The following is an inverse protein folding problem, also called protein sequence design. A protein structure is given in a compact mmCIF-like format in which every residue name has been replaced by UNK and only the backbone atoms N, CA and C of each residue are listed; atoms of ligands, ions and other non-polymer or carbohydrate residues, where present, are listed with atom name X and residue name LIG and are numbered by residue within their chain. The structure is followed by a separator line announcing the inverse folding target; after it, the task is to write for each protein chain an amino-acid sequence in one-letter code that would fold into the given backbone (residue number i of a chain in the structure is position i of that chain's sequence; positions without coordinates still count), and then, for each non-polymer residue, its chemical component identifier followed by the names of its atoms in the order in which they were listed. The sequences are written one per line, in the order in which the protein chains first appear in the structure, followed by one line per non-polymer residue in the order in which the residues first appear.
data_IF_015581017045
#
_entry.id   IF_015581017045
#
_cell.length_a   1.000
_cell.length_b   1.000
_cell.length_c   1.000
_cell.angle_alpha   90.00
_cell.angle_beta   90.00
_cell.angle_gamma   90.00
#
_symmetry.space_group_name_H-M   'P 1'
#
loop_
_entity.id
_entity.type
_entity.pdbx_description
1 polymer ?
#
# COMPACT_ATOMS: atom_id res chain seq x y z
N UNK A 1 -7.21 27.21 -3.71
CA UNK A 1 -6.12 26.31 -4.29
C UNK A 1 -6.47 24.73 -4.38
N UNK A 2 -6.30 24.42 -5.49
CA UNK A 2 -6.68 22.82 -6.11
C UNK A 2 -6.59 22.06 -5.19
N UNK A 3 -7.30 20.48 -5.28
CA UNK A 3 -6.69 19.61 -4.42
C UNK A 3 -5.29 18.79 -5.89
N UNK A 4 -4.37 18.51 -4.87
CA UNK A 4 -3.06 17.97 -5.51
C UNK A 4 -3.61 16.31 -5.85
N UNK A 5 -4.74 15.61 -5.58
CA UNK A 5 -5.03 14.28 -5.37
C UNK A 5 -6.42 14.12 -6.79
N UNK A 6 -5.40 12.88 -7.81
CA UNK A 6 -6.08 12.78 -8.72
C UNK A 6 -7.57 11.75 -8.58
N UNK A 7 -8.54 13.10 -9.44
CA UNK A 7 -9.49 12.31 -9.14
C UNK A 7 -10.52 10.97 -9.70
N UNK A 8 -9.43 10.92 -11.22
CA UNK A 8 -9.92 9.26 -11.63
C UNK A 8 -9.23 9.07 -11.90
N UNK A 9 -7.99 7.52 -10.68
CA UNK A 9 -7.59 6.69 -10.77
C UNK A 9 -7.82 5.63 -12.23
N UNK A 10 -7.38 5.49 -13.18
CA UNK A 10 -7.58 4.03 -13.60
C UNK A 10 -7.47 2.93 -13.14
N UNK A 11 -6.71 2.93 -12.15
CA UNK A 11 -5.66 1.42 -11.91
C UNK A 11 -5.80 1.78 -10.04
N UNK A 12 -5.93 0.55 -8.90
CA UNK A 12 -5.92 0.93 -8.16
C UNK A 12 -4.56 0.73 -7.17
N UNK A 13 -3.40 0.36 -8.14
CA UNK A 13 -2.08 0.64 -8.26
C UNK A 13 -1.18 0.62 -9.83
N UNK A 14 -0.58 1.09 -9.35
CA UNK A 14 0.03 1.11 -11.05
C UNK A 14 1.62 0.32 -11.33
N UNK A 15 2.42 0.37 -9.78
CA UNK A 15 3.39 -0.59 -9.80
C UNK A 15 3.68 -1.38 -8.15
N UNK A 16 3.94 -2.65 -8.21
CA UNK A 16 4.06 -3.05 -6.98
C UNK A 16 6.09 -3.68 -7.37
N UNK A 17 6.95 -3.29 -5.84
CA UNK A 17 8.46 -3.83 -6.28
C UNK A 17 8.61 -4.28 -4.93
N UNK A 18 9.53 -5.27 -5.01
CA UNK A 18 10.55 -5.73 -3.54
C UNK A 18 11.73 -4.74 -4.33
N UNK A 19 12.65 -3.87 -3.27
CA UNK A 19 13.74 -3.72 -3.28
C UNK A 19 15.05 -4.16 -2.12
N UNK A 20 16.38 -4.58 -2.53
CA UNK A 20 17.04 -4.64 -2.09
C UNK A 20 18.06 -3.39 -1.28
N UNK A 21 18.56 -3.15 0.30
CA UNK A 21 19.06 -2.51 0.40
C UNK A 21 20.33 -2.39 -0.38
N UNK A 22 21.04 -1.30 -0.66
CA UNK A 22 22.29 -0.99 -1.97
C UNK A 22 23.07 -1.60 -0.66
N UNK A 23 24.38 -1.89 -0.85
CA UNK A 23 25.62 -2.26 -0.53
C UNK A 23 26.60 -1.24 0.48
N UNK A 24 26.30 0.27 -0.83
CA UNK A 24 27.03 1.28 -0.54
C UNK A 24 26.34 2.65 -0.76
N UNK A 25 26.63 3.54 -0.50
CA UNK A 25 26.28 4.85 -0.90
C UNK A 25 25.63 5.13 -2.40
N UNK A 26 26.96 4.76 -3.17
CA UNK A 26 26.93 4.95 -4.75
C UNK A 26 26.31 3.76 -5.23
N UNK A 27 25.57 2.84 -4.55
CA UNK A 27 25.53 1.35 -5.35
C UNK A 27 23.12 1.89 -5.25
N UNK A 28 22.91 1.57 -6.44
CA UNK A 28 21.64 1.42 -6.81
C UNK A 28 20.93 0.28 -5.82
N UNK A 29 19.69 0.35 -5.40
CA UNK A 29 19.34 -0.17 -4.72
C UNK A 29 18.44 -1.32 -6.12
N UNK A 30 18.88 -2.60 -5.56
CA UNK A 30 18.42 -3.66 -6.76
C UNK A 30 16.78 -4.02 -6.34
N UNK A 31 16.41 -4.19 -7.44
CA UNK A 31 14.76 -4.50 -7.77
C UNK A 31 14.84 -5.59 -7.71
N UNK A 32 14.66 -6.46 -6.85
CA UNK A 32 14.76 -8.07 -6.23
C UNK A 32 13.13 -8.71 -6.93
N UNK A 33 12.01 -8.31 -7.08
CA UNK A 33 10.47 -8.26 -8.19
C UNK A 33 9.92 -7.08 -8.33
N UNK A 34 9.05 -6.97 -9.24
CA UNK A 34 7.98 -5.98 -9.58
C UNK A 34 7.00 -6.90 -10.20
N UNK A 35 5.63 -6.24 -9.99
CA UNK A 35 4.66 -6.55 -10.86
C UNK A 35 3.95 -5.02 -11.34
N UNK A 36 3.43 -4.91 -12.47
CA UNK A 36 3.42 -5.76 -13.57
C UNK A 36 4.90 -6.19 -13.64
N UNK A 37 5.18 -7.46 -14.52
CA UNK A 37 6.53 -7.28 -15.17
C UNK A 37 7.53 -6.49 -16.32
N UNK A 38 5.76 -5.76 -17.23
CA UNK A 38 6.17 -5.10 -17.82
C UNK A 38 5.54 -3.56 -17.67
N UNK A 39 6.38 -2.89 -16.42
CA UNK A 39 6.38 -1.40 -16.78
C UNK A 39 7.19 -0.27 -17.75
N UNK A 40 5.79 0.43 -18.05
CA UNK A 40 6.03 1.40 -19.34
C UNK A 40 7.09 2.61 -19.18
N UNK A 41 7.47 2.70 -17.79
CA UNK A 41 8.45 3.90 -17.56
C UNK A 41 9.75 3.22 -16.79
N UNK A 42 10.53 3.00 -17.88
CA UNK A 42 11.84 2.72 -17.31
C UNK A 42 12.80 3.96 -16.30
N UNK A 43 12.61 4.79 -16.36
CA UNK A 43 13.28 6.02 -15.84
C UNK A 43 12.97 5.85 -14.27
N UNK A 44 11.43 5.43 -13.45
CA UNK A 44 10.69 5.37 -12.82
C UNK A 44 11.41 3.90 -12.04
N UNK A 45 11.81 2.76 -12.98
CA UNK A 45 11.95 1.23 -12.38
C UNK A 45 13.55 1.54 -11.48
N UNK A 46 14.35 2.98 -12.13
CA UNK A 46 15.34 2.93 -11.58
C UNK A 46 15.84 3.72 -10.24
N UNK A 47 14.60 4.88 -10.48
CA UNK A 47 14.16 5.75 -9.60
C UNK A 47 13.63 5.74 -8.32
N UNK A 48 12.35 4.89 -8.37
CA UNK A 48 11.62 4.42 -7.22
C UNK A 48 12.38 3.65 -6.25
N UNK A 49 12.82 2.64 -6.20
CA UNK A 49 13.95 2.03 -5.27
C UNK A 49 14.92 3.04 -4.64
N UNK A 50 15.50 4.00 -5.07
CA UNK A 50 15.63 4.88 -4.01
C UNK A 50 15.06 5.52 -2.62
N UNK A 51 13.84 5.74 -3.07
CA UNK A 51 13.09 5.97 -2.24
C UNK A 51 12.63 5.29 -1.61
N UNK A 52 12.93 3.82 -1.15
CA UNK A 52 12.98 2.91 -0.41
C UNK A 52 13.89 3.08 0.47
N UNK A 53 15.26 3.80 0.44
CA UNK A 53 16.07 3.68 1.56
C UNK A 53 16.29 5.24 1.78
N UNK A 54 15.37 6.16 2.20
CA UNK A 54 15.82 6.98 2.39
C UNK A 54 16.63 8.10 3.47
N UNK A 55 17.51 7.10 3.74
CA UNK A 55 18.84 7.01 5.19
C UNK A 55 20.25 6.66 4.72
N UNK A 56 20.97 7.31 5.44
CA UNK A 56 22.85 7.06 5.10
C UNK A 56 22.75 5.65 5.43
N UNK A 57 22.72 4.09 4.36
CA UNK A 57 22.86 3.01 4.55
C UNK A 57 23.94 2.59 5.20
N UNK A 58 25.57 4.03 5.50
CA UNK A 58 26.26 3.38 6.47
C UNK A 58 25.95 3.56 7.77
N UNK A 59 25.41 5.02 8.03
CA UNK A 59 24.88 5.50 8.77
C UNK A 59 23.74 4.73 9.78
N UNK A 60 22.59 3.83 9.23
CA UNK A 60 21.99 3.74 10.07
C UNK A 60 21.98 2.28 10.81
N UNK A 61 21.95 2.36 12.93
CA UNK A 61 21.75 1.74 12.85
C UNK A 61 20.51 0.71 12.53
N UNK A 62 20.96 -1.04 12.13
CA UNK A 62 19.85 -1.60 11.75
C UNK A 62 18.71 -1.90 13.43
N UNK A 63 17.45 -1.22 12.44
CA UNK A 63 15.94 -1.23 13.73
C UNK A 63 15.30 -2.93 13.37
N UNK A 64 15.16 -3.93 14.34
CA UNK A 64 14.54 -4.88 14.00
C UNK A 64 13.22 -4.67 13.81
N UNK A 65 12.80 -3.55 13.98
CA UNK A 65 11.47 -3.24 13.93
C UNK A 65 10.45 -3.23 12.38
N UNK A 66 9.86 -3.78 11.64
CA UNK A 66 9.33 -3.06 10.46
C UNK A 66 8.59 -1.24 10.80
N UNK A 67 8.87 -1.18 9.63
CA UNK A 67 8.94 0.16 9.61
C UNK A 67 7.48 0.80 8.32
N UNK A 68 6.69 1.57 8.20
CA UNK A 68 5.75 1.54 7.17
C UNK A 68 6.47 2.87 7.15
N UNK A 69 6.00 4.07 5.93
CA UNK A 69 6.47 5.68 5.31
C UNK A 69 5.72 5.44 3.72
N UNK A 70 5.40 6.81 3.91
CA UNK A 70 4.66 6.75 2.13
C UNK A 70 6.00 8.24 1.71
N UNK A 71 6.15 8.28 0.54
CA UNK A 71 6.51 9.04 0.07
C UNK A 71 5.75 9.53 -1.17
N UNK A 72 5.96 10.81 -1.74
CA UNK A 72 5.40 11.08 -2.44
C UNK A 72 5.89 11.61 -3.63
N UNK A 73 5.63 11.73 -5.15
CA UNK A 73 6.31 12.35 -6.33
C UNK A 73 4.93 12.99 -6.88
N UNK A 74 5.48 14.09 -7.70
CA UNK A 74 4.73 14.86 -7.72
C UNK A 74 4.99 14.55 -9.41
N UNK A 75 4.17 14.28 -10.81
CA UNK A 75 3.74 14.38 -11.70
C UNK A 75 3.58 15.61 -12.38
N UNK A 76 3.65 15.76 -13.81
CA UNK A 76 3.95 16.80 -14.41
C UNK A 76 2.52 17.88 -14.64
N UNK A 77 0.93 16.87 -14.39
CA UNK A 77 0.20 17.54 -13.63
C UNK A 77 -0.14 18.20 -12.63
N UNK A 78 0.88 17.84 -11.92
CA UNK A 78 0.76 18.38 -10.20
C UNK A 78 0.35 17.79 -9.32
N UNK A 79 -0.31 16.74 -10.09
CA UNK A 79 -1.01 15.41 -9.01
C UNK A 79 0.23 14.58 -7.90
N UNK A 80 -0.19 14.37 -6.63
CA UNK A 80 0.23 13.63 -6.12
C UNK A 80 0.03 12.10 -6.19
N UNK A 81 1.31 10.98 -6.97
CA UNK A 81 1.85 9.46 -6.85
C UNK A 81 2.33 9.12 -5.45
N UNK A 82 1.74 8.45 -4.92
CA UNK A 82 2.01 7.78 -3.29
C UNK A 82 3.03 6.58 -4.08
N UNK A 83 4.17 6.58 -3.21
CA UNK A 83 4.86 5.33 -2.71
C UNK A 83 5.08 4.86 -1.16
N UNK A 84 4.12 3.55 -0.81
CA UNK A 84 3.72 3.08 0.17
C UNK A 84 4.95 2.45 0.71
N UNK A 85 5.30 2.32 1.33
CA UNK A 85 6.58 1.36 1.80
C UNK A 85 6.39 0.46 2.81
N UNK A 86 6.89 -0.43 2.78
CA UNK A 86 7.26 -1.39 4.52
C UNK A 86 8.61 -1.70 3.88
N UNK A 87 9.53 -1.24 5.17
CA UNK A 87 10.73 -1.49 5.31
C UNK A 87 10.61 -2.94 6.19
N UNK A 88 11.63 -4.01 5.90
CA UNK A 88 12.23 -4.78 6.81
C UNK A 88 12.80 -4.54 8.18
N UNK A 89 12.42 -5.13 8.86
CA UNK A 89 13.37 -5.14 10.10
C UNK A 89 14.82 -5.83 9.63
N UNK A 90 15.79 -5.06 10.16
CA UNK A 90 17.08 -5.18 9.68
C UNK A 90 17.24 -4.49 8.45
N UNK A 91 16.29 -3.66 7.96
CA UNK A 91 16.15 -2.63 6.68
C UNK A 91 16.91 -3.29 5.57
N UNK A 92 17.25 -4.47 5.29
CA UNK A 92 17.79 -5.28 4.58
C UNK A 92 16.86 -5.13 3.00
N UNK A 93 15.69 -5.25 3.09
CA UNK A 93 14.77 -5.12 1.87
C UNK A 93 13.23 -4.50 2.42
N UNK A 94 12.61 -3.92 0.94
CA UNK A 94 12.09 -2.65 1.28
C UNK A 94 10.33 -3.31 0.15
N UNK A 95 9.33 -3.45 0.71
CA UNK A 95 8.31 -3.62 -0.32
C UNK A 95 7.70 -2.21 -0.58
N UNK A 96 7.36 -1.94 -1.88
CA UNK A 96 6.94 -0.94 -2.64
C UNK A 96 5.74 -0.76 -3.13
N UNK A 97 4.33 -0.18 -2.96
CA UNK A 97 3.53 -0.14 -4.03
C UNK A 97 3.08 1.55 -4.15
N UNK A 98 3.05 1.95 -5.46
CA UNK A 98 2.95 3.15 -5.58
C UNK A 98 1.23 3.02 -6.48
N UNK A 99 0.71 4.35 -6.36
CA UNK A 99 -0.23 5.13 -6.50
C UNK A 99 -0.94 5.68 -6.44
N UNK A 100 -2.08 6.00 -7.08
CA UNK A 100 -2.41 7.85 -7.23
C UNK A 100 -3.60 8.25 -5.95
N UNK A 101 -4.09 6.76 -5.55
CA UNK A 101 -4.63 6.86 -4.55
C UNK A 101 -4.43 6.98 -2.92
N UNK A 102 -4.92 8.01 -2.42
CA UNK A 102 -4.55 8.11 -0.61
C UNK A 102 -4.89 7.04 -0.09
N UNK A 103 -5.31 5.92 0.06
CA UNK A 103 -5.01 5.06 1.05
C UNK A 103 -4.11 3.93 2.05
N UNK A 104 -3.61 5.09 2.79
CA UNK A 104 -2.65 4.83 3.00
C UNK A 104 -2.99 2.96 4.41
N UNK A 105 -4.06 3.05 4.85
CA UNK A 105 -3.61 2.07 5.87
C UNK A 105 -4.36 1.04 5.04
N UNK A 106 -4.71 1.04 3.82
CA UNK A 106 -4.96 0.02 2.98
C UNK A 106 -4.08 -0.48 2.31
N UNK A 107 -2.92 0.19 2.33
CA UNK A 107 -1.90 -0.11 1.25
C UNK A 107 -0.80 -0.79 2.06
N UNK A 108 -0.64 -0.70 3.79
CA UNK A 108 0.05 -0.53 5.06
C UNK A 108 -0.11 -2.17 5.43
N UNK A 109 -1.29 -2.39 4.99
CA UNK A 109 -2.21 -3.93 5.39
C UNK A 109 -1.81 -5.09 4.01
N UNK A 110 -2.12 -4.25 3.19
CA UNK A 110 -1.79 -5.07 1.51
C UNK A 110 -0.05 -5.51 1.95
N UNK A 111 0.79 -4.39 2.29
CA UNK A 111 1.80 -4.27 2.25
C UNK A 111 2.55 -6.09 3.07
N UNK A 112 1.80 -5.71 4.46
CA UNK A 112 2.28 -6.90 5.27
C UNK A 112 1.44 -7.94 4.74
N UNK A 113 0.29 -8.47 4.30
CA UNK A 113 0.12 -10.03 3.57
C UNK A 113 1.21 -10.07 2.38
N UNK A 114 1.52 -9.47 1.71
CA UNK A 114 2.32 -9.50 0.58
C UNK A 114 3.62 -9.96 1.39
N UNK A 115 4.15 -9.71 2.60
CA UNK A 115 5.19 -10.33 3.14
C UNK A 115 5.26 -11.14 3.49
N UNK A 116 4.01 -11.32 4.31
CA UNK A 116 3.78 -13.17 5.10
C UNK A 116 3.97 -14.27 3.90
N UNK A 117 3.07 -13.48 2.79
CA UNK A 117 3.09 -14.49 1.21
C UNK A 117 4.96 -14.70 1.08
N UNK A 118 5.63 -13.22 1.06
CA UNK A 118 7.07 -14.19 0.48
C UNK A 118 7.97 -14.82 1.66
N UNK A 119 7.17 -14.16 2.81
CA UNK A 119 8.03 -14.87 4.14
C UNK A 119 7.52 -16.50 4.20
N UNK A 120 6.33 -16.74 3.55
CA UNK A 120 6.03 -18.42 3.34
C UNK A 120 6.42 -19.08 1.82
N UNK A 121 7.50 -18.76 0.94
CA UNK A 121 7.51 -18.66 -0.08
C UNK A 121 6.39 -19.15 -0.99
N UNK A 122 5.26 -18.74 -0.81
CA UNK A 122 3.87 -18.73 -1.61
C UNK A 122 4.14 -17.46 -2.92
N UNK A 123 4.83 -17.66 -4.03
CA UNK A 123 4.99 -17.19 -4.72
C UNK A 123 3.97 -17.45 -5.63
N UNK A 124 3.29 -18.42 -6.34
CA UNK A 124 2.07 -18.59 -6.99
C UNK A 124 1.20 -17.47 -6.26
N UNK A 125 0.61 -17.74 -5.38
CA UNK A 125 -0.41 -17.30 -4.38
C UNK A 125 -0.24 -15.63 -4.72
N UNK A 126 0.66 -14.74 -4.53
CA UNK A 126 0.90 -14.01 -4.24
C UNK A 126 0.96 -13.30 -5.57
N UNK A 127 1.47 -13.76 -6.97
CA UNK A 127 1.18 -13.30 -8.16
C UNK A 127 -0.14 -13.46 -8.66
N UNK A 128 -1.14 -14.41 -8.13
CA UNK A 128 -2.30 -13.99 -8.02
C UNK A 128 -3.08 -13.46 -7.49
N UNK A 129 -2.49 -12.99 -6.09
CA UNK A 129 -3.07 -12.19 -5.26
C UNK A 129 -3.17 -10.40 -6.15
N UNK A 130 -2.00 -10.34 -6.70
CA UNK A 130 -1.49 -9.28 -7.02
C UNK A 130 -2.37 -9.00 -8.31
N UNK A 131 -2.43 -9.93 -9.19
CA UNK A 131 -2.98 -9.82 -10.52
C UNK A 131 -4.31 -9.45 -10.14
N UNK A 132 -5.09 -9.91 -9.07
CA UNK A 132 -6.55 -9.58 -9.28
C UNK A 132 -6.45 -8.51 -8.57
N UNK A 133 -5.43 -7.61 -7.45
CA UNK A 133 -5.58 -6.79 -7.26
C UNK A 133 -5.79 -5.36 -8.41
N UNK A 134 -4.62 -5.83 -9.60
CA UNK A 134 -4.43 -4.78 -10.33
C UNK A 134 -5.26 -4.40 -10.84
N UNK A 135 -6.26 -5.85 -11.91
CA UNK A 135 -7.76 -5.87 -12.56
C UNK A 135 -8.75 -5.45 -11.64
N UNK A 136 -8.80 -5.63 -10.38
CA UNK A 136 -9.99 -4.72 -9.48
C UNK A 136 -10.74 -3.38 -9.85
N UNK A 137 -11.49 -3.18 -10.22
CA UNK A 137 -11.92 -1.99 -10.96
C UNK A 137 -12.11 -0.58 -9.64
N UNK A 138 -11.40 0.27 -10.15
CA UNK A 138 -11.31 1.80 -8.88
C UNK A 138 -12.55 1.57 -8.28
N UNK A 139 -12.50 2.02 -6.84
CA UNK A 139 -14.45 2.10 -6.45
C UNK A 139 -14.16 3.58 -6.25
N UNK A 140 -15.45 3.86 -6.35
CA UNK A 140 -16.30 4.77 -6.63
C UNK A 140 -16.17 5.86 -5.10
N UNK A 141 -15.83 6.87 -5.33
CA UNK A 141 -15.74 7.64 -4.13
C UNK A 141 -16.80 8.30 -3.33
N UNK A 142 -16.37 7.90 -1.95
CA UNK A 142 -17.29 7.99 -0.69
C UNK A 142 -17.93 6.35 -0.66
N UNK A 143 -17.41 5.52 -1.51
CA UNK A 143 -17.90 3.99 -0.68
C UNK A 143 -16.63 3.48 0.55
N UNK A 144 -17.31 3.12 1.29
CA UNK A 144 -16.27 2.37 2.78
C UNK A 144 -16.03 1.07 1.87
N UNK A 145 -14.32 1.36 1.99
CA UNK A 145 -13.37 0.16 1.77
C UNK A 145 -13.39 -0.65 2.88
N UNK A 146 -13.91 -1.93 2.97
CA UNK A 146 -13.43 -2.84 4.02
C UNK A 146 -12.67 -3.79 3.22
N UNK A 147 -11.97 -4.12 3.56
CA UNK A 147 -10.77 -4.68 3.51
C UNK A 147 -10.88 -6.55 4.53
N UNK A 148 -10.95 -6.84 3.27
CA UNK A 148 -10.97 -8.66 4.04
C UNK A 148 -10.28 -9.36 3.34
N UNK A 149 -9.40 -9.71 3.67
CA UNK A 149 -8.17 -10.42 3.22
C UNK A 149 -8.30 -12.03 3.47
N UNK A 150 -9.59 -12.85 3.28
CA UNK A 150 -9.94 -14.18 3.70
C UNK A 150 -8.44 -15.08 2.88
N UNK A 151 -7.80 -15.92 3.72
CA UNK A 151 -6.84 -17.18 3.24
C UNK A 151 -6.87 -17.90 2.45
N UNK A 152 -8.36 -17.48 1.48
CA UNK A 152 -8.63 -18.25 0.10
C UNK A 152 -8.32 -17.26 -1.00
N UNK A 153 -7.48 -16.15 -0.62
CA UNK A 153 -7.34 -15.14 -2.01
C UNK A 153 -8.92 -14.79 -2.66
N UNK A 154 -8.79 -13.35 -2.61
CA UNK A 154 -9.69 -12.13 -3.63
C UNK A 154 -10.81 -12.04 -2.73
N UNK A 155 -10.79 -11.72 -1.34
CA UNK A 155 -12.70 -10.87 -1.50
C UNK A 155 -12.09 -9.72 -0.87
N UNK A 156 -11.29 -8.25 -1.53
CA UNK A 156 -12.00 -7.09 -1.07
C UNK A 156 -13.31 -6.49 -1.52
N UNK A 157 -13.46 -6.62 -0.35
CA UNK A 157 -15.22 -5.89 0.08
C UNK A 157 -15.03 -5.11 0.51
N UNK A 158 -15.71 -4.44 -0.69
CA UNK A 158 -15.90 -2.75 -0.38
C UNK A 158 -17.65 -2.76 -0.14
N UNK A 159 -17.80 -2.37 1.27
CA UNK A 159 -19.31 -2.76 1.59
C UNK A 159 -19.90 -1.30 1.62
N UNK A 160 -21.12 -0.77 0.69
CA UNK A 160 -21.19 0.70 0.55
C UNK A 160 -22.90 0.32 1.70
N UNK A 161 -22.14 1.19 3.13
CA UNK A 161 -23.84 1.21 4.11
C UNK A 161 -23.87 2.85 3.83
N UNK A 162 -25.39 2.70 3.34
CA UNK A 162 -26.00 3.75 3.41
C UNK A 162 -26.42 4.54 4.82
N UNK A 163 -25.85 5.22 5.16
CA UNK A 163 -26.56 5.71 6.44
C UNK A 163 -27.97 6.32 6.21
N UNK A 164 -28.59 5.84 6.01
CA UNK A 164 -30.32 5.87 6.34
C UNK A 164 -30.85 5.57 7.87
N UNK A 165 -30.47 6.37 8.58
CA UNK A 165 -31.22 6.37 9.78
C UNK A 165 -32.58 5.26 10.41
N UNK A 166 -31.48 4.84 11.68
CA UNK A 166 -32.81 4.69 12.51
C UNK A 166 -32.21 2.81 13.17
N UNK A 167 -31.86 3.52 14.19
CA UNK A 167 -32.36 1.96 15.47
C UNK A 167 -31.38 1.41 15.48
N UNK A 168 -30.59 0.40 16.54
CA UNK A 168 -30.34 -0.18 17.89
C UNK A 168 -30.97 -1.52 17.56
N UNK A 169 -29.76 -2.20 17.96
CA UNK A 169 -29.73 -3.47 18.55
C UNK A 169 -28.58 -4.76 18.47
N UNK A 170 -28.06 -4.74 19.88
CA UNK A 170 -27.91 -5.90 20.60
C UNK A 170 -27.26 -7.14 19.82
N UNK A 171 -25.58 -7.60 20.69
CA UNK A 171 -25.34 -8.76 20.96
C UNK A 171 -25.82 -10.39 19.86
N UNK A 172 -24.52 -10.87 19.39
CA UNK A 172 -24.67 -12.14 19.92
C UNK A 172 -22.64 -12.55 19.28
N UNK A 173 -22.25 -13.45 20.17
CA UNK A 173 -20.85 -14.01 19.77
C UNK A 173 -21.01 -14.85 18.90
N UNK A 174 -20.02 -15.56 18.81
CA UNK A 174 -19.47 -17.10 18.15
C UNK A 174 -19.11 -17.10 16.73
N UNK A 175 -17.89 -18.17 16.50
CA UNK A 175 -17.00 -18.35 16.42
C UNK A 175 -15.76 -18.48 15.57
N UNK A 176 -15.69 -17.57 14.24
CA UNK A 176 -14.72 -18.30 13.78
C UNK A 176 -13.48 -17.27 12.82
N UNK A 177 -12.20 -17.26 13.04
CA UNK A 177 -10.96 -17.26 12.58
C UNK A 177 -11.45 -16.00 11.20
N UNK A 178 -12.14 -14.87 11.25
CA UNK A 178 -11.23 -13.63 10.95
C UNK A 178 -11.28 -12.60 11.27
N UNK A 179 -10.12 -11.99 10.85
CA UNK A 179 -9.46 -10.39 11.58
C UNK A 179 -10.36 -9.73 10.57
N UNK A 180 -11.64 -9.09 11.40
CA UNK A 180 -12.34 -8.36 10.35
C UNK A 180 -12.09 -7.07 10.74
N UNK A 181 -11.44 -5.91 10.08
CA UNK A 181 -10.73 -4.64 10.55
C UNK A 181 -11.70 -3.74 9.87
N UNK A 182 -12.73 -2.73 10.38
CA UNK A 182 -13.70 -2.00 9.80
C UNK A 182 -12.79 -0.60 9.59
N UNK A 183 -13.03 -0.24 8.45
CA UNK A 183 -11.96 1.26 8.03
C UNK A 183 -13.03 2.19 7.53
N UNK A 184 -12.90 3.95 7.99
CA UNK A 184 -13.50 4.95 7.34
C UNK A 184 -12.45 5.29 6.79
N UNK A 185 -13.00 5.70 5.33
CA UNK A 185 -11.39 6.23 4.68
C UNK A 185 -11.73 7.77 4.99
N UNK A 186 -10.61 8.47 5.01
CA UNK A 186 -10.28 10.24 6.22
C UNK A 186 -11.37 10.83 5.05
N UNK A 187 -11.96 12.05 5.54
CA UNK A 187 -12.41 13.11 4.97
C UNK A 187 -11.30 13.96 4.50
N UNK A 188 -11.04 14.34 3.32
CA UNK A 188 -10.15 14.95 2.63
C UNK A 188 -10.16 16.72 3.47
N UNK A 189 -11.24 17.29 3.99
CA UNK A 189 -11.35 18.49 4.54
C UNK A 189 -10.91 18.27 6.39
N UNK A 190 -10.33 17.52 6.83
CA UNK A 190 -10.23 17.47 7.93
C UNK A 190 -8.62 16.54 8.57
N UNK A 191 -7.30 16.82 7.93
CA UNK A 191 -6.22 16.50 8.75
C UNK A 191 -6.30 17.14 9.96
N UNK A 192 -5.33 15.87 11.09
CA UNK A 192 -5.13 16.11 12.28
C UNK A 192 -4.13 17.09 12.21
N UNK A 193 -4.48 18.46 13.35
CA UNK A 193 -3.80 19.64 13.22
C UNK A 193 -2.52 18.96 14.69
N UNK A 194 -1.31 19.03 15.00
CA UNK A 194 -0.40 18.67 15.52
C UNK A 194 -0.65 19.72 17.05
N UNK A 195 -0.85 19.51 17.84
CA UNK A 195 -0.90 20.28 18.78
C UNK A 195 0.24 21.04 19.77
N UNK A 196 0.39 22.07 19.75
CA UNK A 196 1.46 23.16 20.16
C UNK A 196 2.03 22.62 21.49
#
# INVERSE_FOLDING_TARGET
MGSRIRENPQKTFDLFFEAACPTSEDADPQVLRQFPTEFDDQESVQMLPRFCFPFDVQRVKESPMVQHFTFALTDMEGNQRFGFCRLAGGGHSCLCILSYLPWFEVFYKLLNNIADHLAKQQLTELDEFLSALYCHPVPQSNSPISLEIDSKLTQLKITTGNVLNGQCRQWSGDPAGGTHSYFIAPDSSNLPTIPE
#
